data_IF_370754847738
#
_entry.id   IF_370754847738
#
_cell.length_a   1.000
_cell.length_b   1.000
_cell.length_c   1.000
_cell.angle_alpha   90.00
_cell.angle_beta   90.00
_cell.angle_gamma   90.00
#
_symmetry.space_group_name_H-M   'P 1'
#
loop_
_entity.id
_entity.type
_entity.pdbx_description
1 polymer ?
#
# COMPACT_ATOMS: atom_id res chain seq x y z
N UNK A 1 -17.83 21.98 20.07
CA UNK A 1 -18.80 22.03 18.41
C UNK A 1 -18.95 20.57 18.35
N UNK A 2 -20.11 19.98 17.83
CA UNK A 2 -20.60 18.72 17.86
C UNK A 2 -19.48 18.31 16.73
N UNK A 3 -19.20 16.83 16.80
CA UNK A 3 -18.50 16.21 15.85
C UNK A 3 -19.91 16.03 14.43
N UNK A 4 -18.74 16.17 13.35
CA UNK A 4 -19.41 16.36 12.30
C UNK A 4 -20.19 14.27 11.59
N UNK A 5 -21.32 14.19 11.33
CA UNK A 5 -22.22 13.33 11.36
C UNK A 5 -21.33 12.13 10.15
N UNK A 6 -20.79 11.27 10.91
CA UNK A 6 -20.07 10.04 10.30
C UNK A 6 -20.92 9.57 8.67
N UNK A 7 -20.25 9.65 7.65
CA UNK A 7 -20.73 9.57 6.59
C UNK A 7 -21.11 7.47 6.63
N UNK A 8 -22.15 7.47 6.48
CA UNK A 8 -22.78 6.10 6.32
C UNK A 8 -21.51 5.46 4.63
N UNK A 9 -20.46 4.48 5.01
CA UNK A 9 -20.45 4.02 3.51
C UNK A 9 -20.84 2.59 3.39
N UNK A 10 -21.25 2.34 2.11
CA UNK A 10 -21.82 1.12 1.79
C UNK A 10 -21.46 0.28 0.47
N UNK A 11 -20.13 1.05 0.07
CA UNK A 11 -19.93 0.58 -0.82
C UNK A 11 -18.01 -0.05 -0.20
N UNK A 12 -17.65 -1.33 -0.55
CA UNK A 12 -16.36 -1.45 -0.28
C UNK A 12 -15.55 -1.79 -1.45
N UNK A 13 -14.96 -1.26 -1.92
CA UNK A 13 -13.80 -1.72 -2.85
C UNK A 13 -12.52 -2.87 -2.31
N UNK A 14 -12.63 -4.21 -2.40
CA UNK A 14 -11.35 -5.48 -1.95
C UNK A 14 -10.26 -5.15 -2.80
N UNK A 15 -9.65 -5.33 -1.91
CA UNK A 15 -8.06 -5.78 -2.82
C UNK A 15 -7.48 -6.87 -2.16
N UNK A 16 -6.87 -8.04 -2.76
CA UNK A 16 -6.75 -8.99 -2.25
C UNK A 16 -4.90 -9.40 -2.40
N UNK A 17 -4.27 -10.11 -1.57
CA UNK A 17 -2.88 -10.86 -2.15
C UNK A 17 -3.30 -11.88 -1.35
N UNK A 18 -2.91 -12.95 -1.80
CA UNK A 18 -3.28 -14.66 -1.33
C UNK A 18 -2.31 -15.85 -2.05
N UNK A 19 -1.13 -15.93 -1.42
CA UNK A 19 -0.43 -16.94 -1.29
C UNK A 19 -0.99 -18.16 -1.51
N UNK A 20 -1.92 -18.16 -1.10
CA UNK A 20 -2.24 -20.00 -1.56
C UNK A 20 -2.92 -20.11 -2.86
N UNK A 21 -3.44 -18.40 -2.90
CA UNK A 21 -4.22 -18.84 -4.62
C UNK A 21 -3.44 -18.07 -5.66
N UNK A 22 -2.02 -18.02 -5.65
CA UNK A 22 -0.85 -16.83 -6.14
C UNK A 22 -1.54 -16.07 -6.73
N UNK A 23 -2.39 -15.27 -5.82
CA UNK A 23 -2.97 -13.89 -6.19
C UNK A 23 -2.23 -12.82 -5.74
N UNK A 24 -1.72 -12.01 -6.70
CA UNK A 24 -0.87 -10.74 -6.06
C UNK A 24 -1.98 -9.52 -6.61
N UNK A 25 -2.26 -8.59 -6.02
CA UNK A 25 -3.29 -7.25 -6.30
C UNK A 25 -3.97 -7.19 -6.47
N UNK A 26 -5.14 -8.55 -6.06
CA UNK A 26 -6.29 -8.36 -6.99
C UNK A 26 -7.37 -7.82 -6.49
N UNK A 27 -8.16 -7.40 -7.50
CA UNK A 27 -9.29 -6.53 -7.11
C UNK A 27 -10.49 -7.93 -7.04
N UNK A 28 -11.38 -7.78 -6.01
CA UNK A 28 -12.35 -8.45 -5.63
C UNK A 28 -13.55 -7.83 -6.12
N UNK A 29 -14.81 -8.96 -5.80
CA UNK A 29 -16.30 -8.49 -6.15
C UNK A 29 -16.35 -7.14 -5.17
N UNK A 30 -16.77 -5.85 -5.66
CA UNK A 30 -17.27 -4.89 -4.31
C UNK A 30 -18.39 -5.80 -3.62
N UNK A 31 -18.40 -5.23 -2.30
CA UNK A 31 -18.68 -5.52 -1.24
C UNK A 31 -19.75 -4.47 -0.35
N UNK A 32 -21.41 -4.65 -0.45
CA UNK A 32 -21.66 -3.70 0.19
C UNK A 32 -22.51 -3.97 1.60
N UNK A 33 -21.93 -3.04 2.30
CA UNK A 33 -22.09 -3.09 3.95
C UNK A 33 -23.69 -2.68 3.80
N UNK A 34 -24.34 -3.83 4.89
CA UNK A 34 -25.43 -3.62 5.42
C UNK A 34 -25.61 -3.67 6.58
N UNK A 35 -26.61 -3.21 7.55
CA UNK A 35 -26.54 -2.90 8.73
C UNK A 35 -27.36 -4.38 9.63
N UNK A 36 -26.69 -4.47 10.19
CA UNK A 36 -26.43 -5.79 10.95
C UNK A 36 -26.92 -5.63 12.26
N UNK A 37 -28.43 -6.00 12.66
CA UNK A 37 -29.12 -5.43 13.73
C UNK A 37 -28.73 -6.15 15.04
N UNK A 38 -28.53 -7.95 14.33
CA UNK A 38 -28.10 -9.22 15.51
C UNK A 38 -26.32 -9.70 15.06
N UNK A 39 -25.94 -9.12 15.90
CA UNK A 39 -24.39 -9.73 16.18
C UNK A 39 -24.62 -10.46 16.86
N UNK A 40 -24.05 -12.00 16.00
CA UNK A 40 -24.18 -13.02 17.25
C UNK A 40 -22.49 -13.40 17.73
N UNK A 41 -22.58 -13.33 19.31
CA UNK A 41 -20.75 -13.59 19.99
C UNK A 41 -20.39 -14.79 19.49
N UNK A 42 -21.06 -15.16 18.18
CA UNK A 42 -19.78 -16.14 17.51
C UNK A 42 -19.27 -15.67 16.35
N UNK A 43 -19.35 -14.43 15.20
CA UNK A 43 -19.20 -13.71 14.13
C UNK A 43 -18.20 -13.15 14.74
N UNK A 44 -16.78 -13.27 14.08
CA UNK A 44 -15.67 -12.11 13.75
C UNK A 44 -15.65 -10.96 13.38
N UNK A 45 -16.18 -10.03 14.41
CA UNK A 45 -16.66 -8.78 14.12
C UNK A 45 -15.43 -7.91 14.56
N UNK A 46 -15.13 -6.51 13.65
CA UNK A 46 -14.21 -5.22 14.32
C UNK A 46 -15.36 -4.37 13.91
N UNK A 47 -15.00 -3.48 14.83
CA UNK A 47 -15.85 -1.77 15.01
C UNK A 47 -14.95 -1.33 14.52
N UNK A 48 -15.01 -0.10 14.27
CA UNK A 48 -14.26 1.02 13.98
C UNK A 48 -15.10 2.15 14.70
N UNK A 49 -14.36 3.15 14.93
CA UNK A 49 -14.41 4.11 15.92
C UNK A 49 -14.07 5.70 15.43
N UNK A 50 -14.96 6.34 14.10
CA UNK A 50 -14.47 7.40 13.89
C UNK A 50 -14.49 8.70 14.69
N UNK A 51 -14.87 8.79 15.95
CA UNK A 51 -15.01 9.82 16.69
C UNK A 51 -14.57 9.95 18.04
N UNK A 52 -13.38 8.62 18.16
CA UNK A 52 -12.00 8.47 18.72
C UNK A 52 -11.13 9.59 18.68
N UNK A 53 -9.94 10.18 19.47
CA UNK A 53 -9.24 11.17 19.17
C UNK A 53 -8.35 10.61 17.98
N UNK A 54 -7.66 11.13 17.29
CA UNK A 54 -7.11 11.26 16.12
C UNK A 54 -5.60 10.53 16.54
N UNK A 55 -5.34 9.24 15.89
CA UNK A 55 -3.83 9.11 16.23
C UNK A 55 -2.74 9.93 15.33
N UNK A 56 -1.65 9.18 15.21
CA UNK A 56 -0.60 10.30 14.52
C UNK A 56 -0.99 10.25 13.09
N UNK A 57 -0.52 10.95 12.49
CA UNK A 57 -0.85 11.51 11.14
C UNK A 57 0.36 11.00 10.42
N UNK A 58 -0.68 10.10 9.03
CA UNK A 58 0.64 9.59 8.16
C UNK A 58 0.91 10.31 7.60
N UNK A 59 2.62 10.33 6.94
CA UNK A 59 3.41 11.07 6.09
C UNK A 59 3.14 10.57 4.96
N UNK A 60 2.90 9.15 4.62
CA UNK A 60 3.20 8.98 3.49
C UNK A 60 3.65 7.12 3.69
N UNK A 61 3.60 6.23 2.48
CA UNK A 61 4.25 5.29 2.14
C UNK A 61 5.27 5.21 0.60
N UNK A 62 6.03 3.94 1.04
CA UNK A 62 7.02 4.15 -0.28
C UNK A 62 7.99 2.84 -0.05
N UNK A 63 8.94 3.20 -0.35
CA UNK A 63 10.37 2.44 -0.48
C UNK A 63 11.69 2.84 -0.01
N UNK A 64 12.77 2.53 0.03
CA UNK A 64 14.24 3.10 0.01
C UNK A 64 14.83 2.64 -1.64
N UNK A 65 15.32 3.91 -1.65
CA UNK A 65 16.26 4.48 -2.80
C UNK A 65 17.94 4.14 -2.70
N UNK A 66 18.03 2.41 -3.14
CA UNK A 66 19.67 1.80 -2.96
C UNK A 66 20.32 1.94 -4.12
N UNK A 67 21.61 1.99 -3.98
CA UNK A 67 22.86 2.11 -4.79
C UNK A 67 22.15 0.98 -6.11
N UNK A 68 22.14 -0.48 -5.31
CA UNK A 68 21.34 -1.47 -6.19
C UNK A 68 20.62 -1.39 -6.80
N UNK A 69 19.05 -0.49 -6.16
CA UNK A 69 17.64 -0.87 -7.11
C UNK A 69 18.03 0.26 -7.93
N UNK A 70 19.11 1.66 -8.19
CA UNK A 70 18.84 2.22 -9.07
C UNK A 70 20.48 1.68 -10.04
N UNK A 71 21.00 0.80 -9.82
CA UNK A 71 21.67 0.11 -10.78
C UNK A 71 20.96 -0.97 -11.52
N UNK A 72 20.03 -1.77 -10.83
CA UNK A 72 19.22 -2.79 -11.67
C UNK A 72 18.28 -1.93 -12.36
N UNK A 73 17.46 -0.87 -11.86
CA UNK A 73 16.54 -0.02 -12.72
C UNK A 73 17.49 0.75 -13.87
N UNK A 74 18.40 0.98 -14.27
CA UNK A 74 19.10 1.71 -15.08
C UNK A 74 19.97 0.60 -16.00
N UNK A 75 19.69 -0.88 -15.72
CA UNK A 75 19.75 -1.75 -16.72
C UNK A 75 18.63 -2.30 -17.22
N UNK A 76 17.49 -1.71 -16.79
CA UNK A 76 16.01 -1.83 -17.66
C UNK A 76 15.96 -1.32 -19.22
N UNK A 77 15.62 -1.45 -19.51
CA UNK A 77 14.61 -0.62 -21.22
C UNK A 77 14.07 0.17 -20.61
N UNK A 78 14.17 1.28 -21.68
CA UNK A 78 13.51 2.86 -20.98
C UNK A 78 11.94 2.55 -21.12
N UNK A 79 11.62 1.51 -21.59
CA UNK A 79 10.18 1.05 -21.73
C UNK A 79 9.66 0.25 -20.03
N UNK A 80 10.58 -0.51 -19.34
CA UNK A 80 10.42 -1.01 -18.57
C UNK A 80 10.72 -0.40 -17.29
N UNK A 81 11.16 0.80 -17.70
CA UNK A 81 11.78 1.87 -16.56
C UNK A 81 10.55 2.89 -16.13
N UNK A 82 9.81 2.89 -16.97
CA UNK A 82 8.63 3.81 -17.23
C UNK A 82 7.50 3.16 -16.61
N UNK A 83 7.46 1.39 -17.09
CA UNK A 83 6.57 0.74 -16.22
C UNK A 83 6.72 0.75 -14.57
N UNK A 84 8.13 0.44 -14.61
CA UNK A 84 8.19 0.37 -12.96
C UNK A 84 7.85 1.83 -12.10
N UNK A 85 8.08 3.44 -12.76
CA UNK A 85 8.22 4.51 -12.64
C UNK A 85 6.62 4.32 -12.28
N UNK A 86 5.64 4.37 -13.20
CA UNK A 86 4.50 4.10 -12.90
C UNK A 86 3.55 3.47 -12.12
N UNK A 87 4.16 1.95 -12.10
CA UNK A 87 3.13 1.00 -10.97
C UNK A 87 3.98 1.68 -9.31
N UNK A 88 4.99 2.32 -9.58
CA UNK A 88 5.10 2.36 -7.85
C UNK A 88 4.95 3.84 -7.46
N UNK A 89 4.60 4.85 -8.07
CA UNK A 89 4.42 6.69 -7.85
C UNK A 89 3.27 6.77 -8.73
N UNK A 90 2.26 6.08 -9.40
CA UNK A 90 1.28 6.84 -10.22
C UNK A 90 0.16 6.58 -9.43
N UNK A 91 -0.90 7.48 -8.85
CA UNK A 91 -1.87 7.73 -7.49
C UNK A 91 -2.73 7.20 -8.48
N UNK A 92 -3.19 6.86 -9.61
CA UNK A 92 -4.39 6.29 -10.07
C UNK A 92 -4.54 4.74 -10.47
N UNK A 93 -3.09 4.53 -11.47
CA UNK A 93 -2.93 3.29 -12.04
C UNK A 93 -1.99 2.66 -11.33
N UNK A 94 -1.42 3.51 -10.63
CA UNK A 94 -0.37 2.30 -9.68
C UNK A 94 -0.41 2.58 -7.94
N UNK A 95 0.71 2.26 -7.08
CA UNK A 95 0.40 1.76 -5.57
C UNK A 95 0.33 3.79 -5.12
N UNK A 96 1.01 4.80 -5.52
CA UNK A 96 0.96 6.14 -5.34
C UNK A 96 1.63 6.05 -4.08
N UNK A 97 2.86 5.26 -4.49
CA UNK A 97 4.12 6.38 -3.49
C UNK A 97 4.72 7.52 -3.17
N UNK A 98 4.43 7.71 -2.31
CA UNK A 98 4.62 9.36 -2.05
C UNK A 98 5.24 9.59 -1.04
N UNK A 99 6.51 8.60 -0.19
CA UNK A 99 7.16 8.40 0.73
C UNK A 99 8.95 7.79 0.72
N UNK A 100 9.75 8.21 0.36
CA UNK A 100 10.56 7.08 0.03
C UNK A 100 12.05 8.31 1.53
N UNK A 101 12.76 6.66 1.33
CA UNK A 101 14.09 7.04 1.99
C UNK A 101 15.47 6.80 1.27
N UNK A 102 16.16 7.73 1.21
CA UNK A 102 17.75 8.01 1.10
C UNK A 102 18.37 7.74 1.71
N UNK A 103 19.70 6.78 1.65
CA UNK A 103 20.90 6.58 2.37
C UNK A 103 21.81 8.11 2.29
N UNK A 104 22.06 8.53 3.30
CA UNK A 104 23.30 9.72 3.60
C UNK A 104 24.89 8.46 4.05
N UNK A 105 25.34 8.60 2.78
CA UNK A 105 26.62 7.90 2.88
C UNK A 105 26.38 6.09 2.41
N UNK A 106 27.18 5.47 2.30
CA UNK A 106 27.43 3.98 1.84
C UNK A 106 27.19 3.12 2.84
N UNK A 107 26.16 2.23 2.79
CA UNK A 107 25.50 1.04 3.37
C UNK A 107 24.40 1.06 3.33
N UNK A 108 24.32 -0.59 2.36
CA UNK A 108 23.07 -1.56 2.46
C UNK A 108 22.19 -1.61 1.43
N UNK A 109 23.22 -2.27 0.37
CA UNK A 109 22.91 -2.75 -1.10
C UNK A 109 23.69 -2.87 -2.11
N UNK A 110 25.34 -2.57 -1.97
CA UNK A 110 26.27 -1.95 -2.96
C UNK A 110 26.60 -3.42 -3.40
N UNK A 111 26.52 -3.74 -4.57
CA UNK A 111 26.68 -4.97 -5.89
C UNK A 111 28.51 -5.17 -4.98
N UNK A 112 28.59 -5.45 -4.44
CA UNK A 112 30.41 -6.03 -4.51
C UNK A 112 30.78 -6.60 -5.25
N UNK A 113 31.63 -6.46 -6.07
CA UNK A 113 32.08 -7.32 -7.07
C UNK A 113 32.89 -8.39 -6.83
N UNK A 114 32.51 -9.15 -6.72
CA UNK A 114 33.46 -10.92 -6.85
C UNK A 114 34.31 -11.34 -7.86
N UNK A 115 34.99 -10.74 -8.71
CA UNK A 115 35.65 -10.98 -9.25
C UNK A 115 37.31 -11.77 -8.56
N UNK A 116 37.43 -13.07 -8.13
CA UNK A 116 38.72 -13.38 -7.71
C UNK A 116 38.45 -14.75 -8.15
#
# INVERSE_FOLDING_TARGET
PAPAPVSVYRRVRVVRTARSKTEAWSEQPELQLEQQDNLSAQAASVFVCPDGPPGQAWLGFGGSFTEAAAVTFQRLPDVRQKEVLRNYFDADAGLGYNLGRVHIGSRGLSTGGGMG
#
